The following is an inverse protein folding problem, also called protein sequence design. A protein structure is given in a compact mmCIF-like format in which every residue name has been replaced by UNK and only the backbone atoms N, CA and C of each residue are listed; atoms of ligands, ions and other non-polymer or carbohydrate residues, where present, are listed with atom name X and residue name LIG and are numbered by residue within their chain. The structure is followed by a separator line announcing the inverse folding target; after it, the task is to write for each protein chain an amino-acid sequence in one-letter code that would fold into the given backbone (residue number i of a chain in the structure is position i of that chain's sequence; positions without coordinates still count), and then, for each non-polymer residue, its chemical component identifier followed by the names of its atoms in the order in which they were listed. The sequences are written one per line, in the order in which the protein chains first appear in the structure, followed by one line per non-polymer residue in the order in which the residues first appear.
data_IF_228474108750
#
_entry.id   IF_228474108750
#
_cell.length_a   1.000
_cell.length_b   1.000
_cell.length_c   1.000
_cell.angle_alpha   90.00
_cell.angle_beta   90.00
_cell.angle_gamma   90.00
#
_symmetry.space_group_name_H-M   'P 1'
#
loop_
_entity.id
_entity.type
_entity.pdbx_description
1 polymer ?
#
# COMPACT_ATOMS: atom_id res chain seq x y z
N UNK A 1 -13.07 -9.04 9.28
CA UNK A 1 -12.15 -9.49 8.87
C UNK A 1 -11.64 -9.63 7.91
N UNK A 2 -10.58 -9.12 6.60
CA UNK A 2 -10.35 -8.76 5.50
C UNK A 2 -9.65 -9.56 4.88
N UNK A 3 -9.24 -10.75 5.77
CA UNK A 3 -8.20 -12.02 5.50
C UNK A 3 -8.56 -13.19 5.27
N UNK A 4 -8.76 -13.99 4.19
CA UNK A 4 -9.50 -15.36 3.98
C UNK A 4 -8.62 -16.33 4.81
N UNK A 5 -9.16 -17.24 5.63
CA UNK A 5 -8.44 -18.45 6.35
C UNK A 5 -8.60 -19.53 5.04
N UNK A 6 -7.16 -19.74 5.29
CA UNK A 6 -7.06 -21.25 4.62
C UNK A 6 -7.26 -22.31 3.36
N UNK A 7 -8.60 -21.83 3.47
CA UNK A 7 -9.16 -22.15 1.80
C UNK A 7 -8.26 -21.68 0.56
N UNK A 8 -7.46 -22.30 -0.02
CA UNK A 8 -6.34 -21.87 -1.39
C UNK A 8 -6.58 -20.73 -2.00
N UNK A 9 -6.19 -19.30 -1.33
CA UNK A 9 -6.52 -18.57 -2.33
C UNK A 9 -6.16 -18.70 -3.66
N UNK A 10 -7.51 -18.53 -4.43
CA UNK A 10 -7.52 -18.86 -6.01
C UNK A 10 -7.77 -17.65 -7.00
N UNK A 11 -7.54 -17.27 -7.80
CA UNK A 11 -8.11 -15.82 -8.46
C UNK A 11 -9.27 -15.43 -8.06
N UNK A 12 -10.40 -15.83 -8.14
CA UNK A 12 -11.34 -15.51 -7.08
C UNK A 12 -11.53 -14.80 -6.25
N UNK A 13 -10.66 -15.17 -5.64
CA UNK A 13 -10.74 -14.89 -3.86
C UNK A 13 -9.51 -13.46 -3.83
N UNK A 14 -8.69 -13.43 -4.99
CA UNK A 14 -7.96 -12.35 -5.48
C UNK A 14 -8.89 -11.30 -5.94
N UNK A 15 -9.69 -11.64 -7.11
CA UNK A 15 -10.11 -10.31 -7.60
C UNK A 15 -11.12 -9.30 -6.65
N UNK A 16 -12.18 -11.08 -5.45
CA UNK A 16 -12.48 -9.84 -4.65
C UNK A 16 -11.26 -9.33 -3.37
N UNK A 17 -10.74 -9.87 -2.74
CA UNK A 17 -9.35 -8.44 -2.33
C UNK A 17 -9.37 -7.48 -2.96
N UNK A 18 -8.92 -7.21 -4.30
CA UNK A 18 -8.62 -5.95 -4.78
C UNK A 18 -9.85 -5.19 -4.93
N UNK A 19 -11.32 -5.53 -5.25
CA UNK A 19 -11.96 -4.98 -5.26
C UNK A 19 -12.63 -4.50 -3.91
N UNK A 20 -12.88 -5.08 -2.92
CA UNK A 20 -13.06 -4.62 -1.73
C UNK A 20 -12.12 -3.90 -1.11
N UNK A 21 -11.21 -4.60 -1.24
CA UNK A 21 -9.86 -4.18 -0.12
C UNK A 21 -8.77 -2.74 -1.09
N UNK A 22 -8.18 -2.97 -1.74
CA UNK A 22 -6.92 -2.74 -2.34
C UNK A 22 -7.10 -1.61 -3.73
N UNK A 23 -7.88 -0.98 -4.28
CA UNK A 23 -8.45 -0.35 -5.32
C UNK A 23 -9.52 0.50 -4.98
N UNK A 24 -10.15 2.17 -5.43
CA UNK A 24 -11.16 2.40 -5.52
C UNK A 24 -11.75 2.08 -6.95
N UNK A 25 -11.40 2.34 -7.96
CA UNK A 25 -11.76 2.22 -8.88
C UNK A 25 -11.62 0.46 -10.08
N UNK A 26 -12.24 -0.47 -9.44
CA UNK A 26 -12.38 -1.64 -10.21
C UNK A 26 -11.82 -1.46 -11.87
N UNK A 27 -11.84 -0.94 -12.51
CA UNK A 27 -11.20 -0.52 -13.89
C UNK A 27 -9.80 -0.77 -13.69
N UNK A 28 -9.09 -0.60 -12.75
CA UNK A 28 -7.88 -1.45 -12.62
C UNK A 28 -7.66 -2.70 -12.33
N UNK A 29 -8.78 -3.49 -12.39
CA UNK A 29 -8.21 -4.62 -11.87
C UNK A 29 -8.07 -5.88 -12.81
N UNK A 30 -7.11 -5.77 -14.11
CA UNK A 30 -6.87 -6.50 -14.80
C UNK A 30 -6.31 -7.46 -15.09
N UNK A 31 -6.77 -8.86 -16.63
CA UNK A 31 -6.54 -9.99 -15.70
C UNK A 31 -5.16 -10.30 -16.00
N UNK A 32 -4.16 -9.13 -16.39
CA UNK A 32 -2.90 -8.96 -15.88
C UNK A 32 -2.17 -9.20 -14.60
N UNK A 33 -2.91 -7.86 -14.18
CA UNK A 33 -2.56 -7.89 -12.97
C UNK A 33 -2.97 -9.18 -12.05
N UNK A 34 -3.50 -9.28 -12.50
CA UNK A 34 -4.33 -10.99 -11.43
C UNK A 34 -3.56 -11.82 -11.80
N UNK A 35 -3.01 -12.39 -12.76
CA UNK A 35 -1.91 -12.99 -13.29
C UNK A 35 -0.91 -13.15 -12.75
N UNK A 36 -0.20 -11.77 -12.65
CA UNK A 36 0.97 -11.07 -12.26
C UNK A 36 0.93 -11.57 -10.10
N UNK A 37 -0.08 -11.39 -9.97
CA UNK A 37 -0.49 -11.65 -8.50
C UNK A 37 -0.32 -13.08 -7.63
N UNK A 38 -0.94 -13.94 -8.56
CA UNK A 38 -1.23 -15.00 -8.49
C UNK A 38 0.31 -15.92 -8.53
N UNK A 39 1.34 -15.39 -9.31
CA UNK A 39 2.71 -15.88 -9.41
C UNK A 39 3.53 -15.21 -7.91
N UNK A 40 3.02 -14.54 -7.64
CA UNK A 40 3.64 -13.66 -5.93
C UNK A 40 3.12 -14.79 -4.85
N UNK A 41 1.74 -14.64 -5.11
CA UNK A 41 1.34 -16.02 -3.96
C UNK A 41 2.20 -17.05 -4.04
N UNK A 42 2.18 -18.09 -5.15
CA UNK A 42 2.61 -18.88 -4.67
C UNK A 42 4.28 -18.69 -3.60
N UNK A 43 4.97 -17.90 -4.16
CA UNK A 43 6.16 -17.46 -3.65
C UNK A 43 5.62 -16.99 -1.71
N UNK A 44 4.74 -16.81 -1.38
CA UNK A 44 4.74 -15.96 -0.27
C UNK A 44 4.71 -16.40 1.11
N UNK A 45 5.09 -16.26 1.86
CA UNK A 45 5.01 -17.25 3.56
C UNK A 45 3.90 -17.13 3.59
N UNK A 46 3.25 -17.90 3.81
CA UNK A 46 2.07 -18.02 4.51
C UNK A 46 1.48 -17.64 5.77
N UNK A 47 2.63 -17.88 6.71
CA UNK A 47 2.63 -17.53 8.04
C UNK A 47 2.23 -16.18 8.46
N UNK A 48 3.01 -15.31 7.43
CA UNK A 48 2.74 -13.45 7.55
C UNK A 48 0.98 -13.44 7.21
N UNK A 49 0.41 -14.19 6.43
CA UNK A 49 -0.99 -14.11 6.27
C UNK A 49 -2.02 -14.88 7.85
N UNK A 50 -1.54 -15.97 7.95
CA UNK A 50 -2.10 -16.61 9.17
C UNK A 50 -1.96 -15.62 10.95
N UNK A 51 -0.93 -14.99 11.22
CA UNK A 51 -0.30 -14.47 12.41
C UNK A 51 -0.86 -13.06 12.17
N UNK A 52 -0.95 -12.74 11.04
CA UNK A 52 -1.39 -11.31 10.66
C UNK A 52 -1.06 -10.25 12.39
N UNK A 53 0.30 -10.63 12.87
CA UNK A 53 0.99 -9.98 13.83
C UNK A 53 2.08 -8.72 13.39
N UNK A 54 0.95 -8.37 13.21
CA UNK A 54 1.53 -6.68 12.67
C UNK A 54 1.97 -5.48 14.07
N UNK A 55 3.22 -5.44 14.69
CA UNK A 55 3.13 -4.77 15.58
C UNK A 55 2.80 -3.15 15.72
N UNK A 56 2.00 -2.33 16.38
CA UNK A 56 1.97 -1.25 16.29
C UNK A 56 3.26 0.08 16.04
N UNK A 57 4.24 0.17 15.10
CA UNK A 57 5.12 0.69 15.28
C UNK A 57 5.08 2.08 14.73
N UNK A 58 3.85 2.93 14.79
CA UNK A 58 3.38 4.03 14.76
C UNK A 58 4.60 5.03 15.94
N UNK A 59 4.58 4.81 17.43
CA UNK A 59 5.44 5.38 17.94
C UNK A 59 7.27 5.62 17.44
N UNK A 60 7.32 4.77 16.86
CA UNK A 60 9.10 4.44 16.58
C UNK A 60 9.09 5.15 15.21
N UNK A 61 7.94 5.93 14.43
CA UNK A 61 8.28 6.13 13.17
C UNK A 61 9.13 7.49 13.38
N UNK A 62 9.29 8.30 14.56
CA UNK A 62 10.53 9.24 14.65
C UNK A 62 12.36 8.91 14.86
N UNK A 63 12.19 7.66 14.95
CA UNK A 63 13.83 6.77 14.58
C UNK A 63 13.79 6.89 13.08
N UNK A 64 13.08 7.11 12.32
CA UNK A 64 13.36 7.53 11.04
C UNK A 64 14.08 8.50 10.83
N UNK A 65 15.69 8.07 10.51
CA UNK A 65 16.38 9.56 10.09
C UNK A 65 16.69 9.64 8.23
N UNK A 66 16.34 8.66 7.39
CA UNK A 66 16.27 8.80 5.88
C UNK A 66 14.89 9.42 5.99
N UNK A 67 14.72 10.34 4.17
CA UNK A 67 13.43 10.71 3.64
C UNK A 67 12.55 9.43 3.68
N UNK A 68 11.26 10.14 3.74
CA UNK A 68 10.37 9.00 3.51
C UNK A 68 9.09 9.84 2.61
N UNK A 69 9.14 8.97 1.33
CA UNK A 69 7.91 9.35 0.29
C UNK A 69 6.51 8.36 0.27
N UNK A 70 5.95 9.04 0.81
CA UNK A 70 4.18 8.51 1.27
C UNK A 70 3.05 8.57 0.15
N UNK A 71 2.70 7.35 -0.64
CA UNK A 71 1.83 7.71 -0.93
C UNK A 71 0.55 7.31 -0.37
N UNK A 72 -1.25 7.89 -0.19
CA UNK A 72 -2.13 7.58 0.46
C UNK A 72 -3.44 7.98 -0.15
N UNK A 73 -4.32 6.86 -0.18
CA UNK A 73 -5.39 7.14 -0.88
C UNK A 73 -6.48 7.42 0.08
N UNK A 74 -7.18 8.30 -0.71
CA UNK A 74 -8.58 8.49 0.51
C UNK A 74 -9.31 7.73 0.83
N UNK A 75 -9.49 6.49 -0.27
CA UNK A 75 -10.34 5.21 0.14
C UNK A 75 -9.94 4.29 -0.18
N UNK A 76 -8.85 4.46 0.91
CA UNK A 76 -7.99 3.15 1.15
C UNK A 76 -8.81 2.30 2.71
N UNK A 77 -9.27 1.39 2.08
CA UNK A 77 -10.56 0.02 2.61
C UNK A 77 -9.69 -0.62 3.92
N UNK A 78 -8.13 -0.43 3.55
CA UNK A 78 -7.57 -1.80 4.38
C UNK A 78 -6.78 -0.97 5.76
N UNK A 79 -6.78 0.42 5.79
CA UNK A 79 -6.14 1.02 7.08
C UNK A 79 -7.02 2.80 7.31
N UNK A 80 -6.93 2.57 8.59
CA UNK A 80 -7.84 3.25 8.55
C UNK A 80 -6.83 5.23 8.96
N UNK A 81 -7.71 6.27 8.53
CA UNK A 81 -7.37 7.94 7.96
C UNK A 81 -6.46 7.65 9.40
N UNK A 82 -6.69 7.60 10.43
CA UNK A 82 -5.41 7.78 11.65
C UNK A 82 -4.31 7.80 11.39
N UNK A 83 -3.96 6.51 10.68
CA UNK A 83 -2.62 6.35 10.07
C UNK A 83 -2.32 7.63 9.07
N UNK A 84 -2.82 8.14 8.52
CA UNK A 84 -2.19 9.77 7.87
C UNK A 84 -1.35 10.56 8.94
N UNK A 85 -2.06 10.90 9.99
CA UNK A 85 -1.88 11.60 10.94
C UNK A 85 -1.02 11.22 12.54
N UNK A 86 -0.97 10.03 12.23
CA UNK A 86 0.28 9.44 13.02
C UNK A 86 1.48 9.71 12.17
N UNK A 87 1.45 9.28 10.99
CA UNK A 87 2.74 9.60 10.05
C UNK A 87 3.48 10.84 9.95
N UNK A 88 2.34 11.92 9.70
CA UNK A 88 2.46 13.55 9.42
C UNK A 88 2.90 13.71 10.87
N UNK A 89 2.50 13.64 11.89
CA UNK A 89 2.78 14.05 13.46
C UNK A 89 4.24 13.50 13.90
N UNK A 90 4.45 12.39 13.60
CA UNK A 90 5.24 11.10 13.69
C UNK A 90 7.01 11.15 13.04
N UNK A 91 6.35 11.00 11.92
CA UNK A 91 7.93 11.02 10.77
C UNK A 91 8.26 12.71 10.23
N UNK A 92 9.54 13.11 10.48
CA UNK A 92 10.08 13.80 10.58
C UNK A 92 10.75 14.63 9.16
N UNK A 93 11.24 13.48 8.02
CA UNK A 93 11.61 13.98 6.91
C UNK A 93 10.30 13.18 5.94
N UNK A 94 9.55 13.80 6.10
CA UNK A 94 8.65 12.76 4.74
C UNK A 94 7.78 14.05 4.03
N UNK A 95 7.84 13.51 2.86
CA UNK A 95 6.77 13.71 1.69
C UNK A 95 5.74 13.14 1.60
N UNK A 96 4.21 13.62 2.01
CA UNK A 96 3.23 12.71 1.47
C UNK A 96 2.36 12.79 0.30
N UNK A 97 1.47 12.14 -0.43
CA UNK A 97 0.91 12.45 -1.52
C UNK A 97 -0.33 11.90 -1.23
N UNK A 98 -1.19 12.47 -0.42
CA UNK A 98 -2.91 11.93 -0.66
C UNK A 98 -3.67 11.98 -2.07
N UNK A 99 -4.07 11.04 -2.14
CA UNK A 99 -4.77 10.80 -3.33
C UNK A 99 -6.38 10.70 -3.17
N UNK A 100 -7.08 11.62 -4.34
CA UNK A 100 -8.69 11.23 -4.07
C UNK A 100 -8.62 10.27 -5.07
N UNK A 101 -10.15 9.37 -4.98
CA UNK A 101 -10.66 8.42 -5.96
C UNK A 101 -9.24 7.57 -5.84
N UNK A 102 -8.72 7.29 -4.84
CA UNK A 102 -7.76 6.11 -4.57
C UNK A 102 -7.89 5.11 -3.42
N UNK A 103 -7.62 3.75 -3.38
CA UNK A 103 -7.50 2.74 -2.59
C UNK A 103 -6.46 2.70 -1.97
N UNK A 104 -6.13 1.91 -1.80
CA UNK A 104 -4.61 1.19 -0.85
C UNK A 104 -3.47 1.01 -2.02
N UNK A 105 -3.65 0.64 -3.16
CA UNK A 105 -2.49 0.39 -4.05
C UNK A 105 -2.57 1.65 -4.90
N UNK A 106 -2.26 3.01 -4.11
CA UNK A 106 -1.96 4.22 -4.92
C UNK A 106 -0.94 3.65 -6.63
N UNK A 107 -0.06 2.61 -6.21
CA UNK A 107 0.88 2.22 -7.98
C UNK A 107 0.54 1.95 -9.06
N UNK A 108 -0.91 1.15 -9.00
CA UNK A 108 -2.01 0.35 -9.19
C UNK A 108 -2.98 1.30 -10.18
N UNK A 109 -3.28 2.22 -9.36
CA UNK A 109 -4.64 3.24 -9.53
C UNK A 109 -4.31 4.86 -10.04
N UNK A 110 -2.62 5.11 -9.76
CA UNK A 110 -1.89 6.17 -10.04
C UNK A 110 -0.27 5.97 -10.82
N UNK A 111 -0.20 4.97 -11.45
CA UNK A 111 1.02 4.30 -11.72
C UNK A 111 1.61 5.30 -12.50
N UNK A 112 1.29 6.27 -13.34
CA UNK A 112 2.18 7.21 -13.87
C UNK A 112 2.71 8.54 -13.01
N UNK A 113 1.50 9.12 -11.55
CA UNK A 113 2.09 9.45 -10.89
C UNK A 113 3.21 9.07 -10.21
N UNK A 114 2.88 7.76 -9.93
CA UNK A 114 3.74 7.07 -8.84
C UNK A 114 5.32 6.74 -9.25
N UNK A 115 4.81 6.32 -10.24
CA UNK A 115 6.22 6.17 -11.10
C UNK A 115 7.12 7.62 -11.22
N UNK A 116 6.58 8.87 -11.44
CA UNK A 116 7.07 9.57 -11.79
C UNK A 116 7.67 10.40 -9.96
N UNK A 117 6.83 10.49 -9.11
CA UNK A 117 7.23 10.74 -7.99
C UNK A 117 8.45 9.47 -6.92
N UNK A 118 8.11 8.97 -7.68
CA UNK A 118 9.62 7.67 -7.32
C UNK A 118 10.50 8.22 -7.54
N UNK A 119 10.65 8.37 -9.00
CA UNK A 119 11.95 8.94 -9.86
C UNK A 119 12.68 9.99 -9.46
N UNK A 120 11.35 10.76 -9.28
CA UNK A 120 11.76 12.32 -8.77
C UNK A 120 12.82 12.45 -7.50
N UNK A 121 11.76 11.84 -6.86
CA UNK A 121 12.38 11.60 -4.83
C UNK A 121 13.72 10.61 -4.90
N UNK A 122 13.76 9.79 -6.07
CA UNK A 122 15.25 8.53 -6.04
C UNK A 122 16.47 9.79 -6.84
N UNK A 123 15.85 10.86 -7.41
CA UNK A 123 17.49 11.52 -7.97
C UNK A 123 17.69 12.80 -7.34
N UNK A 124 16.70 12.85 -6.40
CA UNK A 124 17.39 14.26 -5.37
C UNK A 124 17.28 13.85 -4.11
N UNK A 125 18.42 13.69 -4.51
CA UNK A 125 20.01 13.75 -2.80
C UNK A 125 19.03 14.48 -2.23
N UNK A 126 18.95 13.65 -1.03
CA UNK A 126 18.29 14.61 0.37
C UNK A 126 19.19 15.59 0.89
N UNK A 127 18.40 16.75 0.34
CA UNK A 127 19.00 18.49 0.95
C UNK A 127 17.37 19.43 0.76
N UNK A 128 16.24 18.51 0.89
CA UNK A 128 15.32 19.58 0.72
C UNK A 128 13.97 19.31 0.59
N UNK A 129 13.80 18.40 1.69
CA UNK A 129 12.17 19.00 2.35
C UNK A 129 12.65 20.14 3.31
#
# INVERSE_FOLDING_TARGET
EIYPSQDSLNEQKMLELFEFGLVYDPRHITDELIAQRMQVMALMNTQVMVSMDIPPLAERLGELRCPVLVFWGTNDAMMPDSGILALAKHCHHMKMLLLSECGHWAMVEHQALFNRECLQFLRHDVAGL
#
